data_IF_113323384536
#
_entry.id   IF_113323384536
#
_cell.length_a   1.000
_cell.length_b   1.000
_cell.length_c   1.000
_cell.angle_alpha   90.00
_cell.angle_beta   90.00
_cell.angle_gamma   90.00
#
_symmetry.space_group_name_H-M   'P 1'
#
loop_
_entity.id
_entity.type
_entity.pdbx_description
1 polymer ?
#
# COMPACT_ATOMS: atom_id res chain seq x y z
N UNK A 1 11.61 4.05 -43.04
CA UNK A 1 12.39 4.02 -41.06
C UNK A 1 11.81 5.26 -40.37
N UNK A 2 11.15 6.23 -40.93
CA UNK A 2 10.76 7.50 -40.31
C UNK A 2 9.33 7.36 -39.60
N UNK A 3 8.27 6.19 -39.79
CA UNK A 3 7.31 5.68 -39.14
C UNK A 3 7.72 5.05 -38.04
N UNK A 4 8.44 4.27 -37.94
CA UNK A 4 8.94 3.15 -36.61
C UNK A 4 9.14 4.46 -35.63
N UNK A 5 10.29 5.12 -35.99
CA UNK A 5 10.55 6.25 -35.16
C UNK A 5 9.99 6.66 -34.62
N UNK A 6 9.04 7.77 -34.98
CA UNK A 6 8.25 8.43 -34.67
C UNK A 6 7.15 7.85 -33.75
N UNK A 7 6.58 6.03 -34.05
CA UNK A 7 5.73 5.80 -32.96
C UNK A 7 6.62 4.92 -31.69
N UNK A 8 7.99 4.58 -31.83
CA UNK A 8 8.47 4.84 -30.65
C UNK A 8 8.80 6.21 -29.72
N UNK A 9 9.21 7.60 -30.28
CA UNK A 9 8.87 8.19 -29.85
C UNK A 9 8.08 9.11 -29.06
N UNK A 10 6.85 8.82 -30.03
CA UNK A 10 5.28 9.79 -29.26
C UNK A 10 5.27 8.35 -28.10
N UNK A 11 5.43 7.04 -27.94
CA UNK A 11 5.40 6.36 -26.86
C UNK A 11 6.29 6.80 -25.77
N UNK A 12 7.76 6.95 -25.96
CA UNK A 12 8.32 7.46 -24.76
C UNK A 12 7.64 8.45 -24.47
N UNK A 13 7.39 9.96 -25.38
CA UNK A 13 6.53 10.88 -24.56
C UNK A 13 5.67 10.47 -23.99
N UNK A 14 4.55 9.34 -24.28
CA UNK A 14 3.30 8.94 -23.10
C UNK A 14 3.50 8.61 -21.80
N UNK A 15 5.06 7.72 -21.51
CA UNK A 15 5.55 7.35 -20.94
C UNK A 15 6.18 7.99 -19.84
N UNK A 16 6.75 9.63 -20.20
CA UNK A 16 7.09 10.69 -19.37
C UNK A 16 5.99 11.11 -19.12
N UNK A 17 5.04 11.39 -19.77
CA UNK A 17 3.83 12.26 -19.67
C UNK A 17 3.08 11.64 -18.33
N UNK A 18 2.82 10.36 -18.52
CA UNK A 18 2.21 9.56 -17.11
C UNK A 18 3.12 9.19 -16.18
N UNK A 19 4.56 9.24 -15.71
CA UNK A 19 5.48 9.75 -15.04
C UNK A 19 5.20 10.89 -14.10
N UNK A 20 5.28 12.06 -15.21
CA UNK A 20 4.85 13.15 -14.59
C UNK A 20 3.65 13.15 -13.59
N UNK A 21 2.17 12.88 -14.44
CA UNK A 21 1.20 12.47 -13.51
C UNK A 21 1.01 12.17 -12.35
N UNK A 22 1.74 11.43 -12.66
CA UNK A 22 2.01 9.97 -10.99
C UNK A 22 2.55 10.83 -10.08
N UNK A 23 3.73 11.42 -10.56
CA UNK A 23 4.48 12.11 -9.48
C UNK A 23 3.77 13.57 -9.06
N UNK A 24 2.95 13.95 -10.04
CA UNK A 24 2.14 15.11 -9.39
C UNK A 24 1.03 14.63 -9.00
N UNK A 25 0.72 13.01 -8.13
CA UNK A 25 -0.25 12.36 -7.88
C UNK A 25 -1.55 12.36 -8.36
N UNK A 26 -1.75 12.15 -9.09
CA UNK A 26 -2.71 12.17 -10.42
C UNK A 26 -2.33 10.29 -11.17
N UNK A 27 -2.32 9.84 -9.71
CA UNK A 27 -2.57 8.27 -9.87
C UNK A 27 -3.43 7.38 -10.77
N UNK A 28 -4.31 8.21 -11.53
CA UNK A 28 -5.31 7.23 -12.35
C UNK A 28 -4.94 7.54 -13.58
N UNK A 29 -4.09 8.89 -13.95
CA UNK A 29 -3.68 8.91 -15.36
C UNK A 29 -3.14 8.06 -16.14
N UNK A 30 -3.69 7.70 -17.54
CA UNK A 30 -3.23 6.24 -18.33
C UNK A 30 -3.03 6.97 -19.64
N UNK A 31 -2.22 5.71 -20.19
CA UNK A 31 -1.94 6.30 -21.84
C UNK A 31 -3.23 6.20 -22.47
N UNK A 32 -3.78 7.02 -23.71
CA UNK A 32 -4.23 6.78 -24.52
C UNK A 32 -3.62 5.63 -25.91
N UNK A 33 -4.32 4.20 -25.42
CA UNK A 33 -3.65 3.60 -25.97
C UNK A 33 -4.32 3.18 -27.26
N UNK A 34 -5.49 4.09 -28.18
CA UNK A 34 -5.95 3.69 -28.90
C UNK A 34 -5.02 4.80 -30.33
N UNK A 35 -4.48 6.16 -29.67
CA UNK A 35 -3.28 6.54 -30.22
C UNK A 35 -2.08 5.55 -30.88
N UNK A 36 -1.49 4.50 -30.61
CA UNK A 36 -1.20 3.76 -31.09
C UNK A 36 -1.34 2.12 -31.63
N UNK A 37 -0.69 2.37 -33.03
CA UNK A 37 -1.04 0.84 -33.30
C UNK A 37 -0.27 -0.19 -33.45
N UNK A 38 -1.19 -1.70 -33.54
CA UNK A 38 -0.29 -2.68 -33.64
C UNK A 38 0.89 -2.91 -32.32
N UNK A 39 2.39 -3.08 -32.23
CA UNK A 39 2.57 -3.47 -30.93
C UNK A 39 2.94 -2.51 -29.90
N UNK A 40 3.16 -0.84 -30.43
CA UNK A 40 3.04 0.11 -29.75
C UNK A 40 1.66 0.04 -29.10
N UNK A 41 0.44 -0.28 -29.79
CA UNK A 41 -1.08 -0.05 -28.95
C UNK A 41 -0.83 -1.58 -27.54
N UNK A 42 -0.37 -1.71 -27.77
CA UNK A 42 0.47 -3.62 -26.61
C UNK A 42 1.51 -2.97 -25.70
N UNK A 43 2.36 -2.42 -25.95
CA UNK A 43 3.25 -1.92 -24.61
C UNK A 43 2.38 -0.65 -24.06
N UNK A 44 1.64 -0.04 -24.97
CA UNK A 44 0.53 1.35 -24.05
C UNK A 44 0.03 0.67 -22.79
N UNK A 45 -0.94 -0.48 -23.64
CA UNK A 45 -1.72 -1.35 -22.54
C UNK A 45 -1.16 -1.93 -21.64
N UNK A 46 -0.12 -2.47 -22.10
CA UNK A 46 0.84 -3.41 -20.74
C UNK A 46 1.36 -1.95 -20.14
N UNK A 47 1.90 -1.31 -19.93
CA UNK A 47 2.09 -0.32 -19.20
C UNK A 47 1.12 0.21 -18.34
N UNK A 48 -0.32 0.35 -18.75
CA UNK A 48 -1.72 0.82 -18.23
C UNK A 48 -2.15 -0.31 -17.00
N UNK A 49 -1.76 -1.66 -17.37
CA UNK A 49 -2.03 -2.98 -16.74
C UNK A 49 -1.12 -3.17 -15.01
N UNK A 50 0.00 -2.28 -15.53
CA UNK A 50 1.42 -2.54 -15.09
C UNK A 50 0.94 -1.65 -13.73
N UNK A 51 0.20 -0.31 -13.82
CA UNK A 51 0.43 0.91 -13.11
C UNK A 51 -1.13 0.04 -12.82
N UNK A 52 -2.36 -0.19 -12.85
CA UNK A 52 -3.03 -0.81 -12.49
C UNK A 52 -2.98 -1.75 -11.78
N UNK A 53 -2.27 -2.54 -11.41
CA UNK A 53 -2.12 -3.66 -10.67
C UNK A 53 -0.89 -2.89 -9.16
N UNK A 54 -0.20 -1.70 -9.64
CA UNK A 54 0.48 -1.29 -7.97
C UNK A 54 -0.72 -0.22 -7.44
N UNK A 55 -1.56 0.12 -8.58
CA UNK A 55 -2.80 0.90 -8.00
C UNK A 55 -3.66 0.59 -6.74
N UNK A 56 -4.05 -0.57 -7.57
CA UNK A 56 -4.96 -1.39 -7.03
C UNK A 56 -4.69 -1.91 -5.35
N UNK A 57 -2.76 -2.16 -5.38
CA UNK A 57 -2.61 -1.93 -3.94
C UNK A 57 -2.58 -1.39 -3.06
N UNK A 58 -2.22 0.41 -3.40
CA UNK A 58 -2.33 1.58 -3.07
C UNK A 58 -3.44 1.49 -2.51
N UNK A 59 -4.72 1.53 -3.19
CA UNK A 59 -5.73 1.72 -2.79
C UNK A 59 -6.82 1.24 -1.53
N UNK A 60 -6.24 -0.21 -1.39
CA UNK A 60 -6.42 -1.21 -0.69
C UNK A 60 -5.89 -0.98 0.30
N UNK A 61 -4.47 -0.41 0.61
CA UNK A 61 -3.63 0.19 1.95
C UNK A 61 -4.11 1.19 2.31
N UNK A 62 -4.41 2.04 1.43
CA UNK A 62 -5.25 3.32 1.89
C UNK A 62 -6.76 3.08 2.91
N UNK A 63 -7.43 2.53 1.90
CA UNK A 63 -9.02 1.56 2.43
C UNK A 63 -8.84 1.21 3.78
N UNK A 64 -7.95 0.23 4.16
CA UNK A 64 -7.71 -0.62 5.38
C UNK A 64 -7.59 0.15 6.55
N UNK A 65 -5.93 1.18 6.06
CA UNK A 65 -5.36 1.64 7.02
C UNK A 65 -6.81 3.41 7.60
N UNK A 66 -7.00 3.46 6.80
CA UNK A 66 -8.16 4.25 6.84
C UNK A 66 -9.41 3.88 8.27
N UNK A 67 -9.95 2.42 7.95
CA UNK A 67 -10.15 2.18 9.09
C UNK A 67 -10.05 1.61 9.93
N UNK A 68 -8.70 1.02 9.79
CA UNK A 68 -7.82 1.21 11.33
C UNK A 68 -7.60 2.25 12.27
N UNK A 69 -7.41 3.36 11.05
CA UNK A 69 -7.32 4.94 12.35
C UNK A 69 -8.56 5.39 13.08
N UNK A 70 -9.46 4.45 12.39
CA UNK A 70 -11.22 5.21 13.44
C UNK A 70 -11.49 4.03 14.79
N UNK A 71 -10.22 2.95 14.48
CA UNK A 71 -10.46 2.07 15.55
C UNK A 71 -11.24 0.65 15.13
N UNK A 72 -11.61 0.92 14.11
CA UNK A 72 -12.74 -0.26 12.95
C UNK A 72 -11.47 -1.25 12.56
N UNK A 73 -11.56 -2.29 13.28
CA UNK A 73 -10.50 -3.24 12.75
C UNK A 73 -10.91 -4.81 12.38
N UNK A 74 -12.15 -4.88 11.67
CA UNK A 74 -13.31 -5.66 11.40
C UNK A 74 -12.70 -6.21 10.63
N UNK A 75 -11.90 -5.51 9.04
CA UNK A 75 -11.55 -6.00 7.78
C UNK A 75 -9.80 -6.76 8.03
N UNK A 76 -9.57 -7.59 7.13
CA UNK A 76 -8.16 -7.87 7.10
C UNK A 76 -7.31 -7.43 5.75
N UNK A 77 -6.31 -7.26 5.86
CA UNK A 77 -5.82 -7.24 4.50
C UNK A 77 -5.73 -8.80 4.12
N UNK A 78 -5.91 -9.16 2.46
CA UNK A 78 -5.94 -10.02 1.71
C UNK A 78 -4.30 -10.35 1.47
N UNK A 79 -3.66 -11.90 1.72
CA UNK A 79 -2.72 -12.17 2.00
C UNK A 79 -1.83 -12.01 0.10
N UNK A 80 -0.53 -10.73 0.06
CA UNK A 80 -0.33 -10.53 -1.17
C UNK A 80 0.94 -11.57 -1.50
N UNK A 81 1.03 -11.79 -2.93
CA UNK A 81 1.94 -12.86 -3.21
C UNK A 81 3.82 -12.44 -3.44
N UNK A 82 4.61 -12.87 -3.22
CA UNK A 82 6.19 -12.82 -3.38
C UNK A 82 6.31 -11.17 -2.43
N UNK A 83 7.16 -10.54 -3.06
CA UNK A 83 7.61 -9.10 -2.45
C UNK A 83 6.33 -8.23 -2.29
N UNK A 84 5.12 -8.48 -2.48
CA UNK A 84 4.18 -7.46 -1.83
C UNK A 84 3.64 -7.83 -0.61
N UNK A 85 4.02 -9.55 -0.11
CA UNK A 85 3.72 -9.98 1.18
C UNK A 85 3.82 -8.83 2.18
N UNK A 86 5.06 -8.12 2.00
CA UNK A 86 5.62 -7.67 3.18
C UNK A 86 4.55 -6.33 3.64
N UNK A 87 3.03 -6.11 2.80
CA UNK A 87 2.12 -5.22 2.78
C UNK A 87 1.45 -5.93 3.47
N UNK A 88 0.64 -6.80 3.18
CA UNK A 88 0.20 -7.55 4.19
C UNK A 88 0.41 -7.93 5.26
N UNK A 89 1.86 -8.45 5.79
CA UNK A 89 2.39 -8.60 6.77
C UNK A 89 2.20 -7.51 7.64
N UNK A 90 2.69 -6.53 7.17
CA UNK A 90 2.84 -4.96 8.03
C UNK A 90 1.36 -4.76 8.69
N UNK A 91 0.42 -4.61 7.94
CA UNK A 91 -1.22 -4.71 7.92
C UNK A 91 -1.47 -5.60 9.11
N UNK A 92 -0.84 -6.71 9.19
CA UNK A 92 -1.51 -7.96 9.90
C UNK A 92 -0.67 -7.46 11.89
N UNK A 93 0.10 -7.31 11.31
CA UNK A 93 0.90 -6.59 12.66
C UNK A 93 0.62 -5.34 13.15
N UNK A 94 0.10 -4.66 12.36
CA UNK A 94 -0.35 -2.89 12.88
C UNK A 94 -1.49 -3.17 13.68
N UNK A 95 -2.98 -4.24 13.22
CA UNK A 95 -4.16 -4.84 13.69
C UNK A 95 -3.92 -5.38 14.45
N UNK A 96 -3.15 -6.03 14.87
CA UNK A 96 -2.90 -6.96 16.34
C UNK A 96 -2.37 -5.94 17.42
N UNK A 97 -1.38 -5.23 17.05
CA UNK A 97 -0.60 -4.19 18.20
C UNK A 97 -1.93 -3.16 18.48
N UNK A 98 -2.35 -2.88 17.28
CA UNK A 98 -3.92 -2.13 17.65
C UNK A 98 -5.15 -2.72 18.47
N UNK A 99 -5.27 -3.97 18.26
CA UNK A 99 -6.02 -4.77 18.97
C UNK A 99 -5.81 -4.91 21.06
N UNK A 100 -4.51 -5.08 20.48
CA UNK A 100 -3.69 -5.07 22.37
C UNK A 100 -4.12 -4.45 22.66
N UNK A 101 -4.03 -2.83 22.30
CA UNK A 101 -3.75 -1.95 22.61
C UNK A 101 -5.50 -1.25 22.81
N UNK A 102 -6.60 -1.55 22.12
CA UNK A 102 -7.88 -1.36 22.62
C UNK A 102 -7.98 -2.96 23.79
N UNK A 103 -7.61 -3.52 23.95
CA UNK A 103 -7.96 -4.45 24.80
C UNK A 103 -7.32 -3.68 26.29
N UNK A 104 -5.97 -3.67 26.27
CA UNK A 104 -5.31 -3.10 27.59
C UNK A 104 -6.37 -1.69 28.36
N UNK A 105 -6.69 -1.10 27.09
CA UNK A 105 -7.60 -0.08 27.90
C UNK A 105 -9.09 -0.21 27.97
N UNK A 106 -9.73 -1.13 27.34
CA UNK A 106 -10.41 -1.56 27.92
C UNK A 106 -10.90 -2.19 29.38
N UNK A 107 -9.33 -3.22 29.47
CA UNK A 107 -9.03 -3.54 30.72
C UNK A 107 -8.65 -2.88 32.28
N UNK A 108 -8.39 -1.36 31.72
CA UNK A 108 -7.78 -0.62 32.92
C UNK A 108 -9.25 0.06 32.89
N UNK A 109 -9.96 0.72 32.40
CA UNK A 109 -11.20 1.35 32.12
C UNK A 109 -12.25 0.71 33.09
N UNK A 110 -11.81 -1.08 33.06
CA UNK A 110 -12.69 -1.74 33.52
C UNK A 110 -11.75 -2.17 34.96
N UNK A 111 -11.16 -2.11 35.40
CA UNK A 111 -10.15 -2.18 36.45
C UNK A 111 -10.24 -0.98 37.78
N UNK A 112 -10.40 0.56 36.88
CA UNK A 112 -10.11 1.58 37.25
C UNK A 112 -11.84 1.75 37.54
N UNK A 113 -12.77 1.57 36.79
CA UNK A 113 -14.09 1.50 37.38
C UNK A 113 -14.83 0.55 38.74
N UNK A 114 -14.09 -0.37 39.40
CA UNK A 114 -13.77 -1.58 40.24
C UNK A 114 -13.14 -1.05 41.17
N UNK A 115 -12.33 0.11 40.88
CA UNK A 115 -11.47 0.71 42.35
C UNK A 115 -10.51 -0.04 41.94
N UNK A 116 -9.83 -0.48 41.17
CA UNK A 116 -8.32 -1.33 41.37
C UNK A 116 -7.42 -0.98 39.87
N UNK A 117 -6.40 0.54 41.15
CA UNK A 117 -5.45 1.21 40.31
C UNK A 117 -4.25 0.52 40.68
N UNK A 118 -4.17 -0.38 41.10
CA UNK A 118 -3.12 -1.33 40.95
C UNK A 118 -1.88 -2.00 40.41
N UNK A 119 -3.05 -1.79 38.78
CA UNK A 119 -2.27 -2.20 37.51
C UNK A 119 -1.53 -1.20 37.17
N UNK A 120 -0.44 -1.12 36.69
CA UNK A 120 0.56 0.31 36.17
C UNK A 120 0.75 -0.50 34.41
N UNK A 121 0.16 -0.45 33.51
CA UNK A 121 0.70 -0.87 32.36
C UNK A 121 1.46 -0.91 31.50
N UNK A 122 1.85 -2.38 31.57
CA UNK A 122 3.48 -2.79 30.96
C UNK A 122 3.18 -2.79 29.20
N UNK A 123 3.81 -1.93 28.62
CA UNK A 123 3.79 -1.90 27.35
C UNK A 123 4.67 -2.88 26.98
N UNK A 124 4.55 -4.43 26.77
CA UNK A 124 5.49 -5.40 26.25
C UNK A 124 5.35 -5.56 25.16
N UNK A 125 4.54 -4.88 24.17
CA UNK A 125 4.13 -5.09 22.50
C UNK A 125 5.18 -4.56 21.79
N UNK A 126 6.10 -3.42 22.07
CA UNK A 126 7.05 -2.54 21.32
C UNK A 126 8.50 -2.43 20.81
N UNK A 127 8.38 -4.05 21.49
CA UNK A 127 10.42 -4.38 20.75
C UNK A 127 10.73 -5.09 19.85
N UNK A 128 9.42 -5.03 18.87
CA UNK A 128 9.56 -6.26 17.75
C UNK A 128 10.21 -5.37 16.65
N UNK A 129 10.36 -4.35 16.43
CA UNK A 129 9.79 -3.49 15.06
C UNK A 129 11.82 -3.28 14.37
N UNK A 130 12.41 -2.96 14.68
CA UNK A 130 13.24 -2.79 14.25
C UNK A 130 14.83 -3.74 13.12
N UNK A 131 14.31 -5.20 13.17
CA UNK A 131 15.20 -5.81 13.08
C UNK A 131 14.68 -6.41 11.77
N UNK A 132 13.43 -6.12 11.22
CA UNK A 132 12.83 -6.61 9.70
C UNK A 132 12.82 -5.47 8.83
N UNK A 133 13.40 -4.22 9.03
CA UNK A 133 13.23 -2.99 7.97
C UNK A 133 14.65 -2.92 7.20
N UNK A 134 15.72 -3.44 7.93
CA UNK A 134 17.42 -3.30 7.67
C UNK A 134 17.50 -4.27 6.57
N UNK A 135 17.24 -5.30 5.92
CA UNK A 135 17.31 -6.00 5.07
C UNK A 135 16.41 -6.05 3.58
N UNK A 136 16.09 -5.23 3.54
CA UNK A 136 15.44 -4.88 2.15
C UNK A 136 15.97 -4.21 1.16
N UNK A 137 17.15 -3.15 1.56
CA UNK A 137 17.79 -2.32 0.78
C UNK A 137 18.86 -2.68 0.23
N UNK A 138 19.46 -4.24 -0.61
CA UNK A 138 20.22 -4.45 -1.52
C UNK A 138 19.77 -5.54 -2.81
N UNK A 139 18.88 -4.54 -3.95
CA UNK A 139 18.91 -5.16 -5.21
C UNK A 139 18.63 -3.81 -5.88
#
# INVERSE_FOLDING_TARGET
MDKMQLQLRNLIAAQTDIARHHDNGQISFRIDTSAFPGDYGRMANDTNLLIDSHVAVQNDLARIMGRYAIGELSEDMQPLPGEKAAFSNTMSQVKLNLSAMNHEIKHLAQAAANGDLAHVAMPSAFSSTSASCSRASTI
#
